data_IF_825736169361
#
_entry.id   IF_825736169361
#
_cell.length_a   1.000
_cell.length_b   1.000
_cell.length_c   1.000
_cell.angle_alpha   90.00
_cell.angle_beta   90.00
_cell.angle_gamma   90.00
#
_symmetry.space_group_name_H-M   'P 1'
#
loop_
_entity.id
_entity.type
_entity.pdbx_description
1 polymer ?
#
# COMPACT_ATOMS: atom_id res chain seq x y z
N UNK A 1 12.26 49.79 -3.68
CA UNK A 1 11.58 49.14 -4.76
C UNK A 1 12.54 47.74 -5.21
N UNK A 2 11.96 46.54 -4.70
CA UNK A 2 12.93 44.96 -4.81
C UNK A 2 12.04 44.33 -5.61
N UNK A 3 12.33 43.97 -6.47
CA UNK A 3 11.93 43.21 -7.84
C UNK A 3 11.78 41.76 -7.18
N UNK A 4 11.13 40.89 -6.42
CA UNK A 4 10.93 39.76 -6.10
C UNK A 4 11.06 38.61 -7.99
N UNK A 5 11.83 37.94 -7.93
CA UNK A 5 12.38 37.32 -9.26
C UNK A 5 11.33 35.75 -9.00
N UNK A 6 10.25 35.68 -9.81
CA UNK A 6 9.53 34.40 -9.97
C UNK A 6 10.58 33.59 -10.30
N UNK A 7 10.94 32.84 -9.79
CA UNK A 7 11.64 31.20 -10.02
C UNK A 7 10.48 30.47 -10.42
N UNK A 8 11.18 30.14 -11.59
CA UNK A 8 10.22 29.38 -12.42
C UNK A 8 10.56 27.77 -11.45
N UNK A 9 9.54 27.28 -10.62
CA UNK A 9 9.13 25.82 -10.82
C UNK A 9 9.32 24.79 -11.92
N UNK A 10 10.15 24.85 -12.77
CA UNK A 10 10.31 23.61 -13.32
C UNK A 10 10.87 22.05 -12.61
N UNK A 11 9.80 21.52 -13.18
CA UNK A 11 9.86 19.95 -13.44
C UNK A 11 10.61 19.20 -12.32
N UNK A 12 9.94 18.81 -10.80
CA UNK A 12 10.23 17.75 -10.17
C UNK A 12 9.57 16.33 -10.96
N UNK A 13 9.78 15.74 -11.74
CA UNK A 13 9.47 13.99 -12.49
C UNK A 13 9.71 13.07 -10.83
N UNK A 14 9.35 13.36 -9.61
CA UNK A 14 9.32 13.14 -8.72
C UNK A 14 9.00 11.01 -9.03
N UNK A 15 10.10 10.83 -9.69
CA UNK A 15 10.19 9.33 -9.72
C UNK A 15 10.32 8.49 -8.03
N UNK A 16 8.81 8.85 -8.48
CA UNK A 16 7.96 7.43 -6.96
C UNK A 16 9.09 6.39 -7.31
N UNK A 17 9.84 6.06 -6.04
CA UNK A 17 11.40 5.10 -5.65
C UNK A 17 10.78 3.88 -5.56
N UNK A 18 10.71 3.59 -6.82
CA UNK A 18 10.27 1.79 -6.26
C UNK A 18 10.99 1.39 -5.33
N UNK A 19 9.88 0.91 -4.36
CA UNK A 19 9.75 0.23 -3.32
C UNK A 19 10.70 -1.69 -3.98
N UNK A 20 12.45 -1.40 -4.33
CA UNK A 20 12.61 -2.68 -5.28
C UNK A 20 13.37 -3.40 -4.19
N UNK A 21 14.65 -3.56 -5.01
CA UNK A 21 15.02 -5.05 -3.95
C UNK A 21 15.33 -4.67 -2.70
N UNK A 22 15.44 -3.56 -2.12
CA UNK A 22 15.48 -3.26 -0.54
C UNK A 22 14.54 -3.86 0.01
N UNK A 23 13.14 -3.99 -0.10
CA UNK A 23 12.68 -4.38 0.73
C UNK A 23 12.21 -5.84 0.59
N UNK A 24 12.59 -6.47 -0.75
CA UNK A 24 12.90 -7.84 -0.55
C UNK A 24 14.02 -8.22 0.12
N UNK A 25 14.87 -7.70 0.43
CA UNK A 25 16.31 -7.52 1.31
C UNK A 25 15.80 -7.59 2.59
N UNK A 26 15.06 -7.45 3.63
CA UNK A 26 14.70 -7.04 4.62
C UNK A 26 13.92 -8.27 4.69
N UNK A 27 12.98 -9.06 3.92
CA UNK A 27 12.42 -10.14 4.26
C UNK A 27 13.39 -11.44 4.23
N UNK A 28 14.10 -11.07 3.62
CA UNK A 28 15.30 -12.08 3.32
C UNK A 28 16.27 -12.70 4.57
N UNK A 29 16.53 -11.33 5.27
CA UNK A 29 17.36 -11.13 6.42
C UNK A 29 16.58 -12.01 7.64
N UNK A 30 15.11 -11.97 8.03
CA UNK A 30 14.77 -12.80 9.15
C UNK A 30 14.66 -14.14 8.55
N UNK A 31 15.64 -14.80 9.16
CA UNK A 31 15.87 -15.84 8.47
C UNK A 31 16.52 -16.84 9.61
N UNK A 32 15.61 -16.77 11.07
CA UNK A 32 15.82 -18.17 11.66
C UNK A 32 14.60 -18.75 12.39
N UNK A 33 13.81 -19.97 11.65
CA UNK A 33 12.29 -20.58 12.10
C UNK A 33 11.45 -19.18 12.36
N UNK A 34 10.43 -18.70 11.56
CA UNK A 34 9.39 -17.49 12.19
C UNK A 34 8.55 -18.22 12.86
N UNK A 35 7.97 -17.90 13.48
CA UNK A 35 7.23 -18.34 14.53
C UNK A 35 5.67 -18.30 14.06
N UNK A 36 5.35 -19.70 14.41
CA UNK A 36 3.88 -19.72 13.34
C UNK A 36 2.55 -18.73 13.46
N UNK A 37 2.75 -17.63 14.69
CA UNK A 37 2.27 -16.70 14.92
C UNK A 37 2.44 -15.57 13.45
N UNK A 38 3.65 -15.29 13.59
CA UNK A 38 4.19 -14.52 12.61
C UNK A 38 4.09 -14.69 11.05
N UNK A 39 4.17 -16.41 10.54
CA UNK A 39 3.44 -16.76 9.40
C UNK A 39 2.04 -16.41 9.20
N UNK A 40 1.35 -16.54 10.23
CA UNK A 40 0.04 -16.07 10.01
C UNK A 40 -0.46 -14.79 9.83
N UNK A 41 0.54 -13.99 10.44
CA UNK A 41 0.28 -12.59 9.91
C UNK A 41 0.63 -12.00 8.64
N UNK A 42 1.89 -12.72 8.13
CA UNK A 42 2.25 -12.53 6.52
C UNK A 42 1.26 -13.27 5.82
N UNK A 43 0.31 -14.23 6.20
CA UNK A 43 -0.44 -15.31 5.35
C UNK A 43 -1.44 -14.10 5.18
N UNK A 44 -1.74 -13.32 6.45
CA UNK A 44 -3.22 -12.09 6.70
C UNK A 44 -2.67 -10.79 5.65
N UNK A 45 -1.94 -10.98 5.55
CA UNK A 45 -1.06 -9.71 4.86
C UNK A 45 -1.17 -9.97 3.31
N UNK A 46 -0.84 -11.22 2.83
CA UNK A 46 -0.90 -11.78 1.21
C UNK A 46 -1.81 -11.96 0.85
N UNK A 47 -2.88 -11.90 1.48
CA UNK A 47 -4.48 -12.03 1.57
C UNK A 47 -5.12 -10.43 1.30
N UNK A 48 -4.54 -9.33 1.94
CA UNK A 48 -4.65 -7.97 1.59
C UNK A 48 -3.81 -7.58 0.48
N UNK A 49 -2.80 -8.12 -0.15
CA UNK A 49 -2.34 -7.07 -1.00
C UNK A 49 -2.55 -7.98 -2.44
N UNK A 50 -3.03 -8.78 -2.02
CA UNK A 50 -4.19 -9.58 -3.35
C UNK A 50 -5.60 -9.00 -3.79
N UNK A 51 -6.15 -8.49 -2.23
CA UNK A 51 -7.38 -7.38 -2.66
C UNK A 51 -6.76 -6.00 -3.37
N UNK A 52 -5.97 -5.46 -2.62
CA UNK A 52 -5.19 -4.50 -3.91
C UNK A 52 -4.99 -4.29 -4.91
N UNK A 53 -4.69 -5.41 -5.39
CA UNK A 53 -3.97 -5.78 -6.64
C UNK A 53 -5.47 -5.77 -7.66
N UNK A 54 -6.39 -6.70 -7.01
CA UNK A 54 -7.80 -6.73 -7.61
C UNK A 54 -8.32 -5.80 -7.82
N UNK A 55 -8.37 -5.09 -6.72
CA UNK A 55 -9.22 -3.66 -6.83
C UNK A 55 -8.71 -2.62 -7.86
N UNK A 56 -7.46 -2.54 -7.99
CA UNK A 56 -7.00 -1.86 -9.08
C UNK A 56 -6.99 -2.68 -10.37
N UNK A 57 -6.63 -3.72 -10.53
CA UNK A 57 -7.32 -3.91 -11.88
C UNK A 57 -8.66 -4.15 -11.81
N UNK A 58 -9.51 -4.24 -11.22
CA UNK A 58 -11.25 -4.26 -11.81
C UNK A 58 -11.42 -2.56 -12.10
N UNK A 59 -10.86 -1.55 -11.05
CA UNK A 59 -10.84 -0.26 -11.41
C UNK A 59 -9.97 0.48 -12.60
N UNK A 60 -9.44 -0.49 -13.27
CA UNK A 60 -8.31 -0.36 -14.57
C UNK A 60 -9.46 -1.17 -15.28
N UNK A 61 -10.29 -1.74 -15.14
CA UNK A 61 -10.90 -2.29 -16.24
C UNK A 61 -12.39 -1.76 -16.63
N UNK A 62 -12.66 -0.85 -15.44
CA UNK A 62 -13.88 0.29 -15.83
C UNK A 62 -14.00 1.33 -17.24
N UNK A 63 -12.60 1.33 -17.56
CA UNK A 63 -12.85 2.64 -18.18
C UNK A 63 -13.00 3.83 -18.36
N UNK A 64 -13.42 4.21 -16.60
CA UNK A 64 -13.63 5.49 -16.43
C UNK A 64 -12.81 5.97 -15.68
N UNK A 65 -11.34 5.84 -15.74
CA UNK A 65 -10.59 6.41 -15.00
C UNK A 65 -9.90 7.23 -16.28
N UNK A 66 -9.21 8.88 -16.28
CA UNK A 66 -8.61 9.58 -16.72
C UNK A 66 -7.11 8.69 -17.16
N UNK A 67 -6.65 9.22 -18.30
CA UNK A 67 -5.75 8.82 -18.42
C UNK A 67 -3.98 8.95 -17.46
N UNK A 68 -3.92 10.15 -16.68
CA UNK A 68 -2.93 10.40 -15.79
C UNK A 68 -3.72 9.53 -14.31
N UNK A 69 -4.61 9.73 -13.76
CA UNK A 69 -5.22 8.15 -12.58
C UNK A 69 -5.23 7.07 -13.35
N UNK A 70 -5.47 6.94 -14.13
CA UNK A 70 -4.98 5.18 -14.75
C UNK A 70 -3.74 4.81 -14.88
N UNK A 71 -2.49 5.86 -14.76
CA UNK A 71 -0.94 5.84 -14.42
C UNK A 71 -1.24 5.46 -13.17
N UNK A 72 -1.26 6.88 -12.27
CA UNK A 72 -0.57 5.96 -10.71
C UNK A 72 -1.62 4.84 -9.95
N UNK A 73 -2.61 4.70 -10.61
CA UNK A 73 -3.62 3.34 -10.10
C UNK A 73 -2.98 2.23 -10.71
N UNK A 74 -2.22 1.96 -12.10
CA UNK A 74 -0.79 1.30 -12.08
C UNK A 74 0.38 0.97 -11.52
N UNK A 75 0.86 2.13 -11.03
CA UNK A 75 1.60 2.48 -9.96
C UNK A 75 1.29 1.51 -8.81
N UNK A 76 -0.04 1.95 -8.01
CA UNK A 76 0.14 1.27 -7.10
C UNK A 76 -0.25 -0.04 -7.01
N UNK A 77 -0.77 -0.37 -8.04
CA UNK A 77 -1.49 -2.08 -8.36
C UNK A 77 0.66 -2.64 -8.31
N UNK A 78 1.20 -2.12 -8.95
CA UNK A 78 2.84 -2.87 -8.95
C UNK A 78 3.22 -2.60 -7.68
N UNK A 79 2.95 -1.87 -6.51
CA UNK A 79 3.32 -1.70 -5.21
C UNK A 79 3.04 -2.79 -4.67
N UNK A 80 1.77 -3.06 -4.65
CA UNK A 80 0.56 -4.02 -4.12
C UNK A 80 1.50 -5.67 -4.65
N UNK A 81 1.35 -5.62 -6.00
CA UNK A 81 2.69 -6.66 -6.32
C UNK A 81 3.87 -6.67 -5.66
N UNK A 82 4.56 -5.77 -5.24
CA UNK A 82 6.02 -6.25 -5.04
C UNK A 82 5.61 -6.59 -3.50
N UNK A 83 4.71 -5.89 -2.70
CA UNK A 83 4.58 -6.10 -1.16
C UNK A 83 4.00 -7.85 -0.95
N UNK A 84 2.89 -7.95 -1.99
CA UNK A 84 2.86 -9.40 -2.00
C UNK A 84 3.92 -10.75 -2.31
N UNK A 85 4.76 -10.22 -3.26
CA UNK A 85 5.85 -10.99 -3.62
C UNK A 85 6.90 -11.02 -2.34
N UNK A 86 7.49 -10.06 -2.00
CA UNK A 86 8.40 -10.19 -0.36
C UNK A 86 7.38 -10.35 0.18
N UNK A 87 6.08 -10.71 0.93
CA UNK A 87 5.76 -11.56 1.82
C UNK A 87 5.62 -12.62 1.63
N UNK A 88 5.00 -13.63 0.56
CA UNK A 88 5.41 -14.75 -0.32
C UNK A 88 6.97 -15.64 0.33
N UNK A 89 7.61 -14.74 -0.56
CA UNK A 89 9.26 -14.72 -0.36
C UNK A 89 9.51 -14.82 1.22
N UNK A 90 8.80 -14.08 2.32
CA UNK A 90 9.25 -13.74 3.66
C UNK A 90 8.37 -15.53 4.69
N UNK A 91 7.33 -15.86 3.72
CA UNK A 91 6.82 -16.88 4.55
C UNK A 91 7.30 -18.38 3.57
N UNK A 92 8.24 -18.43 2.89
CA UNK A 92 8.74 -19.42 2.45
C UNK A 92 10.20 -19.51 3.23
N UNK A 93 10.49 -18.34 3.31
CA UNK A 93 11.81 -18.54 3.74
C UNK A 93 12.15 -18.68 4.99
N UNK A 94 10.88 -18.21 5.65
CA UNK A 94 10.83 -18.78 7.37
C UNK A 94 10.70 -20.19 7.53
N UNK A 95 10.37 -21.32 6.45
CA UNK A 95 9.81 -22.66 5.98
C UNK A 95 8.30 -22.87 6.28
N UNK A 96 7.32 -21.79 6.08
CA UNK A 96 5.68 -22.46 6.19
C UNK A 96 5.63 -21.96 4.43
N UNK A 97 4.18 -22.18 4.52
CA UNK A 97 3.39 -22.29 3.29
C UNK A 97 2.74 -20.80 3.09
N UNK A 98 3.12 -20.22 1.56
CA UNK A 98 1.87 -19.00 1.37
C UNK A 98 0.72 -19.26 1.70
N UNK A 99 0.11 -18.35 1.75
CA UNK A 99 -1.78 -18.80 1.53
C UNK A 99 -2.19 -18.02 0.51
N UNK A 100 -3.01 -18.78 -0.29
CA UNK A 100 -3.55 -18.14 -1.05
C UNK A 100 -5.24 -17.86 -1.55
N UNK A 101 -5.85 -17.49 -0.42
CA UNK A 101 -6.35 -16.57 -0.42
C UNK A 101 -6.59 -15.44 -0.55
N UNK A 102 -7.19 -14.30 -0.86
CA UNK A 102 -7.54 -12.86 -0.88
C UNK A 102 -8.94 -12.75 -0.64
N UNK A 103 -8.25 -11.49 0.46
CA UNK A 103 -9.57 -10.66 1.20
C UNK A 103 -10.67 -10.50 0.39
N UNK A 104 -11.68 -10.30 0.67
CA UNK A 104 -13.47 -10.23 0.37
C UNK A 104 -12.98 -8.74 0.64
N UNK A 105 -13.29 -7.93 -1.14
CA UNK A 105 -13.69 -6.17 -0.82
C UNK A 105 -15.51 -6.51 -1.40
N UNK A 106 -15.69 -5.45 -0.62
CA UNK A 106 -17.27 -5.24 -0.76
C UNK A 106 -17.38 -3.79 -2.13
N UNK A 107 -18.04 -4.04 -3.13
CA UNK A 107 -17.58 -3.42 -3.80
C UNK A 107 -19.11 -2.11 -4.16
N UNK A 108 -19.10 -0.91 -3.90
CA UNK A 108 -19.95 0.13 -3.75
C UNK A 108 -20.14 0.11 -5.57
N UNK A 109 -21.47 1.21 -5.91
CA UNK A 109 -21.81 0.82 -6.82
C UNK A 109 -20.65 2.11 -7.72
N UNK A 110 -19.67 1.83 -8.70
CA UNK A 110 -18.82 2.82 -9.34
C UNK A 110 -19.39 3.40 -10.92
N UNK A 111 -19.83 4.30 -10.61
CA UNK A 111 -20.34 4.92 -11.82
C UNK A 111 -19.29 5.88 -12.49
N UNK A 112 -18.62 6.65 -11.58
CA UNK A 112 -17.71 7.80 -11.84
C UNK A 112 -16.25 7.67 -11.28
N UNK A 113 -15.15 8.00 -11.98
CA UNK A 113 -13.42 8.08 -11.13
C UNK A 113 -13.57 8.52 -10.37
N UNK A 114 -14.75 9.52 -9.46
CA UNK A 114 -14.42 10.11 -8.29
C UNK A 114 -14.80 8.93 -7.33
N UNK A 115 -16.49 7.77 -7.33
CA UNK A 115 -16.29 6.72 -7.15
C UNK A 115 -15.24 5.59 -6.74
N UNK A 116 -14.60 5.45 -7.96
CA UNK A 116 -13.62 4.97 -7.85
C UNK A 116 -12.50 4.81 -6.90
N UNK A 117 -11.93 6.28 -7.17
CA UNK A 117 -11.14 7.25 -6.02
C UNK A 117 -11.27 7.19 -4.35
N UNK A 118 -12.84 7.22 -4.45
CA UNK A 118 -13.17 7.13 -3.02
C UNK A 118 -13.19 5.54 -2.27
N UNK A 119 -13.38 4.76 -3.33
CA UNK A 119 -12.78 3.17 -2.99
C UNK A 119 -12.04 2.86 -2.58
N UNK A 120 -11.27 3.62 -3.47
CA UNK A 120 -9.23 2.93 -3.64
C UNK A 120 -9.10 3.83 -2.14
N UNK A 121 -9.55 4.78 -2.20
CA UNK A 121 -9.37 5.51 -0.63
C UNK A 121 -9.12 4.82 0.93
N UNK A 122 -10.53 4.02 0.67
CA UNK A 122 -10.65 3.08 1.79
C UNK A 122 -10.19 2.25 1.85
N UNK A 123 -9.72 1.27 0.52
CA UNK A 123 -8.99 0.37 0.47
C UNK A 123 -7.63 0.58 1.29
N UNK A 124 -6.68 1.60 0.47
CA UNK A 124 -5.94 2.14 1.45
C UNK A 124 -5.88 2.08 2.78
N UNK A 125 -6.72 2.62 3.23
CA UNK A 125 -6.88 3.30 4.65
C UNK A 125 -7.00 2.16 5.38
N UNK A 126 -8.05 0.81 4.95
CA UNK A 126 -7.73 -0.42 5.60
C UNK A 126 -6.86 -0.73 5.42
N UNK A 127 -5.79 -1.26 4.54
CA UNK A 127 -4.46 -1.74 4.41
C UNK A 127 -3.43 -1.15 5.19
N UNK A 128 -3.22 0.26 5.71
CA UNK A 128 -2.53 1.21 6.41
C UNK A 128 -3.05 0.64 7.73
N UNK A 129 -4.38 0.67 8.16
CA UNK A 129 -4.75 0.36 9.23
C UNK A 129 -4.50 -1.03 9.86
N UNK A 130 -4.50 -1.87 8.91
CA UNK A 130 -4.33 -3.18 9.07
C UNK A 130 -2.72 -3.76 9.55
N UNK A 131 -1.75 -2.80 8.75
CA UNK A 131 -0.39 -3.24 8.88
C UNK A 131 -0.40 -2.62 10.14
N UNK A 132 -0.71 -1.04 10.61
CA UNK A 132 -0.28 -0.65 11.70
C UNK A 132 -0.99 -1.86 12.95
N UNK A 133 -2.16 -2.18 13.25
CA UNK A 133 -2.50 -3.23 14.26
C UNK A 133 -1.61 -4.25 14.20
N UNK A 134 -1.11 -4.74 13.39
CA UNK A 134 0.02 -6.50 13.43
C UNK A 134 0.97 -6.36 13.34
N UNK A 135 1.80 -4.73 13.22
CA UNK A 135 3.23 -4.85 14.16
C UNK A 135 3.51 -5.30 15.08
N UNK A 136 2.50 -4.86 16.30
CA UNK A 136 3.38 -4.98 17.71
C UNK A 136 3.25 -6.54 17.75
N UNK A 137 2.10 -7.38 16.96
CA UNK A 137 2.21 -8.96 17.01
C UNK A 137 3.06 -9.36 16.84
N UNK A 138 4.16 -8.89 16.09
CA UNK A 138 5.32 -9.59 15.40
C UNK A 138 5.95 -10.18 16.49
N UNK A 139 6.84 -11.47 16.66
CA UNK A 139 7.63 -11.70 17.54
C UNK A 139 8.93 -11.27 16.97
N UNK A 140 8.88 -11.71 15.32
CA UNK A 140 10.29 -11.27 14.88
C UNK A 140 10.41 -9.73 14.37
N UNK A 141 11.41 -8.71 14.98
CA UNK A 141 11.44 -7.12 14.80
C UNK A 141 11.72 -6.93 13.18
N UNK A 142 12.16 -8.00 12.34
CA UNK A 142 12.80 -7.70 11.17
C UNK A 142 11.39 -7.68 10.31
N UNK A 143 10.66 -8.85 10.96
CA UNK A 143 9.10 -8.30 9.80
C UNK A 143 8.59 -7.74 10.07
N UNK A 144 8.53 -7.29 11.10
CA UNK A 144 7.75 -6.10 11.96
C UNK A 144 8.45 -4.71 11.42
N UNK A 145 9.58 -4.64 10.84
CA UNK A 145 10.19 -3.18 10.53
C UNK A 145 9.64 -3.49 8.94
N UNK A 146 9.48 -4.50 8.39
CA UNK A 146 9.30 -4.65 7.22
C UNK A 146 7.90 -4.62 7.02
N UNK A 147 7.02 -4.60 7.23
CA UNK A 147 5.94 -4.75 7.71
C UNK A 147 5.37 -2.77 7.69
N UNK A 148 6.36 -2.53 8.32
CA UNK A 148 5.83 -0.86 8.85
C UNK A 148 6.50 -0.10 7.46
N UNK A 149 7.67 -0.50 6.97
CA UNK A 149 7.68 0.24 5.59
C UNK A 149 6.61 -0.18 4.48
N UNK A 150 5.94 -1.50 4.67
CA UNK A 150 4.74 -1.32 3.46
C UNK A 150 3.65 -0.22 4.03
N UNK A 151 3.27 -0.09 5.51
CA UNK A 151 2.36 1.14 6.00
C UNK A 151 2.78 2.28 5.12
N UNK A 152 4.46 2.60 5.49
CA UNK A 152 4.83 3.71 4.98
C UNK A 152 4.32 3.85 3.45
N UNK A 153 3.85 2.98 2.82
CA UNK A 153 3.82 3.36 1.52
C UNK A 153 2.32 3.52 0.99
N UNK A 154 1.35 2.23 1.80
CA UNK A 154 0.03 2.60 2.34
C UNK A 154 -0.35 3.73 2.22
N UNK A 155 0.01 4.69 3.20
CA UNK A 155 -0.25 5.64 3.74
C UNK A 155 0.28 6.85 2.85
N UNK A 156 1.06 6.81 2.04
CA UNK A 156 1.69 7.54 0.72
C UNK A 156 0.75 7.49 0.07
N UNK A 157 -0.36 6.34 -0.76
CA UNK A 157 -1.06 5.80 -1.27
C UNK A 157 -2.59 6.76 -0.71
N UNK A 158 -2.60 6.50 0.12
CA UNK A 158 -4.00 7.25 0.87
C UNK A 158 -3.77 9.04 0.69
N UNK A 159 -2.16 9.66 1.23
CA UNK A 159 -2.26 10.83 0.69
C UNK A 159 -2.19 11.31 -0.83
N UNK A 160 -1.59 10.22 -1.61
CA UNK A 160 -2.20 10.45 -2.92
C UNK A 160 -3.85 10.57 -3.53
N UNK A 161 -4.47 9.98 -3.26
CA UNK A 161 -5.73 9.81 -3.36
C UNK A 161 -6.56 11.23 -2.72
N UNK A 162 -5.99 11.33 -1.95
CA UNK A 162 -6.91 12.39 -0.70
C UNK A 162 -6.63 13.40 -1.69
N UNK A 163 -5.69 13.68 -1.79
CA UNK A 163 -5.16 14.76 -3.17
C UNK A 163 -6.14 14.87 -4.38
N UNK A 164 -5.84 14.19 -4.64
CA UNK A 164 -6.71 13.42 -6.29
C UNK A 164 -8.10 13.79 -5.98
N UNK A 165 -8.98 13.22 -4.85
CA UNK A 165 -10.20 13.89 -4.84
C UNK A 165 -10.10 15.43 -4.31
N UNK A 166 -9.39 16.68 -4.28
CA UNK A 166 -9.36 17.63 -3.66
C UNK A 166 -9.70 17.69 -1.96
N UNK A 167 -9.56 16.58 -1.36
CA UNK A 167 -10.03 16.48 0.09
C UNK A 167 -9.26 17.07 1.03
N UNK A 168 -8.12 18.17 0.36
CA UNK A 168 -7.21 18.74 1.29
C UNK A 168 -6.31 17.53 2.38
N UNK A 169 -5.06 18.60 2.47
CA UNK A 169 -3.70 17.72 3.82
C UNK A 169 -4.37 17.84 5.18
N UNK A 170 -5.77 18.01 5.29
CA UNK A 170 -6.04 17.83 6.86
C UNK A 170 -5.15 17.39 7.61
N UNK A 171 -4.70 17.10 8.86
CA UNK A 171 -3.96 16.01 9.16
C UNK A 171 -5.25 14.94 9.71
N UNK A 172 -4.65 13.88 9.40
CA UNK A 172 -5.77 12.44 9.24
C UNK A 172 -6.23 12.57 10.63
N UNK A 173 -7.32 13.59 10.83
CA UNK A 173 -7.74 13.66 12.53
C UNK A 173 -8.39 12.08 12.40
N UNK A 174 -7.38 11.28 13.91
CA UNK A 174 -7.98 10.37 14.52
C UNK A 174 -8.15 9.23 13.74
N UNK A 175 -7.76 8.95 12.53
CA UNK A 175 -7.96 7.67 12.27
C UNK A 175 -6.94 5.99 12.24
N UNK A 176 -5.97 6.83 12.61
CA UNK A 176 -4.47 5.94 12.62
C UNK A 176 -3.91 6.11 14.42
N UNK A 177 -4.53 6.83 14.90
CA UNK A 177 -3.30 6.78 16.34
C UNK A 177 -4.22 6.60 17.55
N UNK A 178 -5.97 6.15 17.31
CA UNK A 178 -6.58 5.70 18.55
C UNK A 178 -6.18 4.12 18.51
N UNK A 179 -5.30 3.84 19.56
CA UNK A 179 -5.49 2.83 19.95
C UNK A 179 -6.89 2.00 20.56
#
# INVERSE_FOLDING_TARGET
>A
MSRVSRATLLGASSAIALVGPALMAQFLVAAEAADEGDIKILNVAIALERAGIKAYQDAAGTGLLQPPVLAVASGFMKDHTAHRDALIAAVQHAGGKPGTETTKLTYPELKTQNDILKFALAVERQAAATYLSVIPSFKDRTLAQASGSILGVETTHVAVLTQTLGMGTEPYGGGFVTG
#
